data_IF_976987800818
#
_entry.id   IF_976987800818
#
_cell.length_a   1.000
_cell.length_b   1.000
_cell.length_c   1.000
_cell.angle_alpha   90.00
_cell.angle_beta   90.00
_cell.angle_gamma   90.00
#
_symmetry.space_group_name_H-M   'P 1'
#
loop_
_entity.id
_entity.type
_entity.pdbx_description
1 polymer ?
#
# COMPACT_ATOMS: atom_id res chain seq x y z
N UNK A 1 -17.08 -2.62 -10.31
CA UNK A 1 -15.96 -3.11 -10.92
C UNK A 1 -15.07 -2.73 -9.41
N UNK A 2 -13.84 -4.01 -9.00
CA UNK A 2 -13.37 -4.23 -8.26
C UNK A 2 -12.35 -3.10 -8.43
N UNK A 3 -12.07 -2.39 -7.97
CA UNK A 3 -11.15 -1.23 -8.03
C UNK A 3 -10.03 -2.14 -6.91
N UNK A 4 -9.17 -2.22 -7.68
CA UNK A 4 -7.57 -2.84 -6.81
C UNK A 4 -7.34 -1.15 -6.54
N UNK A 5 -7.39 -1.12 -5.50
CA UNK A 5 -7.21 0.16 -4.84
C UNK A 5 -6.51 -0.38 -3.43
N UNK A 6 -5.72 0.71 -2.81
CA UNK A 6 -4.87 0.60 -1.65
C UNK A 6 -6.07 0.01 -0.48
N UNK A 7 -7.25 0.54 -0.49
CA UNK A 7 -8.31 0.17 -0.03
C UNK A 7 -8.46 -1.43 0.53
N UNK A 8 -8.84 -1.73 -0.96
CA UNK A 8 -8.78 -3.49 -0.85
C UNK A 8 -7.21 -4.00 -0.26
N UNK A 9 -6.41 -3.35 -0.74
CA UNK A 9 -5.31 -4.30 0.05
C UNK A 9 -5.33 -4.33 1.29
N UNK A 10 -5.29 -3.31 1.55
CA UNK A 10 -5.58 -2.65 3.36
C UNK A 10 -6.81 -4.03 4.02
N UNK A 11 -7.60 -3.70 3.14
CA UNK A 11 -9.09 -4.72 3.95
C UNK A 11 -8.47 -6.36 3.55
N UNK A 12 -8.06 -6.69 2.66
CA UNK A 12 -7.06 -8.09 2.33
C UNK A 12 -5.80 -8.41 3.56
N UNK A 13 -5.40 -7.77 3.51
CA UNK A 13 -3.68 -7.82 4.29
C UNK A 13 -4.16 -7.44 5.90
N UNK A 14 -5.32 -6.96 6.52
CA UNK A 14 -6.17 -6.41 7.55
C UNK A 14 -5.38 -5.56 7.68
N UNK A 15 -3.84 -4.23 7.59
CA UNK A 15 -3.18 -3.53 7.75
C UNK A 15 -4.21 -2.33 7.61
N UNK A 16 -3.98 -1.20 8.16
CA UNK A 16 -3.99 -0.04 7.42
C UNK A 16 -3.92 0.61 6.31
N UNK A 17 -4.85 1.51 5.70
CA UNK A 17 -4.34 1.75 4.42
C UNK A 17 -3.48 2.87 4.46
N UNK A 18 -2.90 3.88 5.46
CA UNK A 18 -1.91 4.57 6.00
C UNK A 18 -0.82 3.39 6.03
N UNK A 19 -0.55 2.60 6.22
CA UNK A 19 0.43 1.29 6.54
C UNK A 19 1.01 0.66 5.10
N UNK A 20 -0.11 0.10 4.52
CA UNK A 20 -0.15 -0.41 3.47
C UNK A 20 0.99 0.89 2.22
N UNK A 21 -0.08 2.09 2.57
CA UNK A 21 0.72 3.59 1.16
C UNK A 21 1.91 2.91 1.68
N UNK A 22 2.36 3.36 3.27
CA UNK A 22 3.57 3.82 3.49
C UNK A 22 4.59 2.99 3.18
N UNK A 23 4.21 1.19 3.23
CA UNK A 23 5.27 0.25 2.68
C UNK A 23 4.88 0.25 1.10
N UNK A 24 4.12 0.99 0.65
CA UNK A 24 4.41 1.03 -0.94
C UNK A 24 4.96 2.25 -1.43
N UNK A 25 5.35 3.55 -0.72
CA UNK A 25 5.79 4.09 -1.00
C UNK A 25 7.26 4.06 -0.57
N UNK A 26 7.76 3.06 -0.07
CA UNK A 26 8.82 2.82 0.34
C UNK A 26 9.35 3.17 1.49
N UNK A 27 8.09 4.21 2.48
CA UNK A 27 8.70 4.68 3.94
C UNK A 27 8.46 3.74 4.95
N UNK A 28 8.32 2.90 4.63
CA UNK A 28 8.20 1.88 5.69
C UNK A 28 9.69 1.38 6.35
N UNK A 29 10.30 1.25 6.12
CA UNK A 29 11.84 1.51 6.38
C UNK A 29 11.96 2.15 7.59
N UNK A 30 11.51 3.50 7.67
CA UNK A 30 11.18 4.67 8.69
C UNK A 30 10.09 4.74 9.72
N UNK A 31 9.35 3.92 9.40
CA UNK A 31 7.81 3.53 10.55
C UNK A 31 8.34 2.10 11.29
N UNK A 32 9.40 2.03 11.43
CA UNK A 32 9.20 0.73 12.37
C UNK A 32 8.48 -0.46 11.93
N UNK A 33 8.03 -0.69 10.68
CA UNK A 33 7.60 -1.87 10.30
C UNK A 33 8.28 -2.94 10.22
N UNK A 34 7.56 -3.45 10.90
CA UNK A 34 8.98 -5.50 10.51
C UNK A 34 8.72 -5.58 9.40
N UNK A 35 9.90 -6.64 8.65
CA UNK A 35 10.02 -6.44 7.44
C UNK A 35 8.95 -7.69 7.09
N UNK A 36 8.74 -8.50 7.85
CA UNK A 36 7.60 -9.33 7.57
C UNK A 36 6.17 -8.89 7.36
N UNK A 37 6.13 -8.02 7.53
CA UNK A 37 4.91 -7.07 7.61
C UNK A 37 4.75 -6.72 5.83
N UNK A 38 6.36 -5.96 5.72
CA UNK A 38 6.37 -5.09 4.26
C UNK A 38 6.01 -6.48 3.23
N UNK A 39 6.68 -7.70 3.46
CA UNK A 39 6.99 -8.69 2.96
C UNK A 39 5.32 -8.89 2.45
N UNK A 40 4.64 -9.30 3.46
CA UNK A 40 3.06 -9.96 3.43
C UNK A 40 2.33 -8.72 2.69
N UNK A 41 2.67 -7.29 2.67
CA UNK A 41 1.86 -6.18 2.12
C UNK A 41 2.43 -6.27 0.61
N UNK A 42 3.77 -5.97 0.40
CA UNK A 42 4.42 -5.63 -0.72
C UNK A 42 3.84 -7.24 -1.89
N UNK A 43 3.88 -8.75 -1.47
CA UNK A 43 3.61 -10.03 -1.96
C UNK A 43 2.16 -9.70 -2.64
N UNK A 44 1.02 -9.31 -1.65
CA UNK A 44 -0.60 -8.85 -1.73
C UNK A 44 -0.62 -7.81 -2.76
N UNK A 45 0.03 -6.25 -2.36
CA UNK A 45 0.39 -5.94 -3.83
C UNK A 45 0.30 -6.41 -4.75
N UNK A 46 1.85 -6.71 -4.95
CA UNK A 46 2.00 -7.90 -6.37
C UNK A 46 0.86 -8.43 -6.98
N UNK A 47 0.38 -9.41 -6.03
CA UNK A 47 -1.05 -10.26 -6.33
C UNK A 47 -1.93 -9.27 -6.83
N UNK A 48 -2.38 -8.47 -6.55
CA UNK A 48 -3.18 -7.21 -6.43
C UNK A 48 -3.21 -6.47 -7.85
N UNK A 49 -1.72 -6.67 -8.21
CA UNK A 49 -0.94 -5.82 -9.42
C UNK A 49 -1.05 -4.23 -9.42
N UNK A 50 -1.52 -4.04 -7.91
CA UNK A 50 -1.39 -2.20 -7.93
C UNK A 50 -0.35 -2.13 -7.84
N UNK A 51 -0.33 -1.29 -9.07
CA UNK A 51 0.33 -0.12 -9.40
C UNK A 51 0.32 1.05 -8.51
N UNK A 52 1.54 1.45 -7.48
CA UNK A 52 1.06 2.64 -6.70
C UNK A 52 1.32 3.65 -7.85
N UNK A 53 -0.04 4.34 -7.76
CA UNK A 53 -0.44 5.42 -8.92
C UNK A 53 0.53 6.88 -9.08
N UNK A 54 1.54 7.22 -9.53
CA UNK A 54 1.89 8.02 -9.49
C UNK A 54 1.43 9.94 -9.48
N UNK A 55 -0.11 9.43 -10.41
CA UNK A 55 -1.14 10.34 -10.53
C UNK A 55 -1.77 10.86 -9.39
N UNK A 56 -2.01 9.97 -8.45
CA UNK A 56 -2.85 9.80 -7.26
C UNK A 56 -1.94 10.76 -5.75
N UNK A 57 -0.26 10.77 -6.29
CA UNK A 57 0.40 11.64 -5.35
C UNK A 57 -0.03 13.22 -5.51
N UNK A 58 -0.29 13.44 -6.94
CA UNK A 58 -0.13 14.42 -7.34
C UNK A 58 -1.60 15.75 -6.83
N UNK A 59 -2.36 14.33 -6.86
CA UNK A 59 -4.33 15.58 -6.26
C UNK A 59 -4.43 15.61 -4.93
N UNK A 60 -3.53 15.87 -4.37
CA UNK A 60 -3.12 16.35 -2.93
C UNK A 60 -2.75 17.80 -2.66
N UNK A 61 -3.24 18.61 -3.58
CA UNK A 61 -2.90 19.85 -3.49
C UNK A 61 -4.33 20.74 -4.19
N UNK A 62 -5.19 20.67 -3.63
CA UNK A 62 -5.62 22.04 -3.62
C UNK A 62 -7.10 22.00 -2.08
#
# INVERSE_FOLDING_TARGET
MRKNTIQSISEQTGYSVSTVSRVLSGKAQRSRISQKAIDIIQAEAKRVNYTPNLLAQGLRTS
#
